data_IF_565027138076
#
_entry.id   IF_565027138076
#
_cell.length_a   1.000
_cell.length_b   1.000
_cell.length_c   1.000
_cell.angle_alpha   90.00
_cell.angle_beta   90.00
_cell.angle_gamma   90.00
#
_symmetry.space_group_name_H-M   'P 1'
#
loop_
_entity.id
_entity.type
_entity.pdbx_description
1 polymer ?
#
# COMPACT_ATOMS: atom_id res chain seq x y z
N UNK A 1 2.10 23.86 -5.74
CA UNK A 1 2.35 22.88 -5.13
C UNK A 1 2.05 21.51 -5.80
N UNK A 2 2.78 20.35 -5.35
CA UNK A 2 2.63 19.29 -5.95
C UNK A 2 2.73 18.19 -4.97
N UNK A 3 1.74 17.02 -5.00
CA UNK A 3 1.58 16.38 -3.75
C UNK A 3 1.74 14.52 -4.61
N UNK A 4 3.07 14.25 -4.28
CA UNK A 4 3.16 13.05 -4.41
C UNK A 4 2.84 11.86 -3.53
N UNK A 5 1.82 11.06 -3.89
CA UNK A 5 1.29 9.83 -2.85
C UNK A 5 1.57 8.96 -3.54
N UNK A 6 1.84 7.35 -2.87
CA UNK A 6 1.36 6.01 -3.30
C UNK A 6 -0.15 6.13 -3.71
N UNK A 7 -0.23 5.00 -4.63
CA UNK A 7 -1.72 4.64 -5.24
C UNK A 7 -2.28 3.86 -4.57
N UNK A 8 -2.32 4.10 -3.18
CA UNK A 8 -3.00 3.08 -2.68
C UNK A 8 -4.43 3.42 -1.70
N UNK A 9 -4.77 3.07 -0.46
CA UNK A 9 -6.17 3.82 0.15
C UNK A 9 -5.11 4.63 1.27
N UNK A 10 -3.70 4.35 1.84
CA UNK A 10 -3.01 5.20 2.27
C UNK A 10 -2.43 6.39 2.13
N UNK A 11 -1.89 5.98 0.36
CA UNK A 11 -1.17 7.35 0.22
C UNK A 11 -2.27 8.20 -0.32
N UNK A 12 -3.50 8.12 -1.43
CA UNK A 12 -4.77 8.57 -1.69
C UNK A 12 -5.24 9.24 -0.16
N UNK A 13 -5.72 8.27 0.62
CA UNK A 13 -5.91 9.33 2.22
C UNK A 13 -5.34 10.63 2.25
N UNK A 14 -3.79 10.22 3.36
CA UNK A 14 -3.19 10.97 2.76
C UNK A 14 -3.12 12.20 2.11
N UNK A 15 -3.39 12.33 0.93
CA UNK A 15 -3.52 13.09 -0.31
C UNK A 15 -4.75 14.01 -0.05
N UNK A 16 -5.72 13.45 0.44
CA UNK A 16 -6.87 13.93 0.62
C UNK A 16 -6.94 14.66 1.81
N UNK A 17 -6.44 14.51 2.65
CA UNK A 17 -6.56 14.85 4.43
C UNK A 17 -5.16 16.17 3.92
N UNK A 18 -4.32 16.33 3.21
CA UNK A 18 -3.28 17.43 2.89
C UNK A 18 -4.37 18.42 2.16
N UNK A 19 -5.34 17.68 0.91
CA UNK A 19 -5.70 18.95 0.23
C UNK A 19 -7.28 19.41 1.41
N UNK A 20 -7.64 18.53 2.26
CA UNK A 20 -8.86 19.20 3.01
C UNK A 20 -8.28 20.76 3.66
N UNK A 21 -7.26 20.01 4.66
CA UNK A 21 -6.46 20.76 5.91
C UNK A 21 -5.79 21.66 5.40
N UNK A 22 -5.40 21.88 4.05
CA UNK A 22 -4.29 23.56 3.66
C UNK A 22 -5.50 24.29 3.13
N UNK A 23 -6.64 23.42 2.31
CA UNK A 23 -8.34 24.08 1.95
C UNK A 23 -7.75 23.60 0.29
N UNK A 24 -9.02 23.09 -0.29
CA UNK A 24 -8.93 22.95 -1.60
C UNK A 24 -8.40 23.93 -2.87
N UNK A 25 -8.76 25.07 -2.56
CA UNK A 25 -8.39 26.67 -3.31
C UNK A 25 -6.88 26.93 -3.65
N UNK A 26 -6.15 25.66 -2.91
CA UNK A 26 -4.66 25.80 -3.04
C UNK A 26 -4.33 24.81 -3.88
N UNK A 27 -4.77 24.04 -4.53
CA UNK A 27 -4.71 23.44 -5.50
C UNK A 27 -5.56 22.78 -7.06
N UNK A 28 -4.99 22.43 -8.13
CA UNK A 28 -5.85 21.75 -8.76
C UNK A 28 -5.55 20.06 -9.17
N UNK A 29 -6.49 19.59 -9.80
CA UNK A 29 -6.62 18.02 -9.95
C UNK A 29 -4.96 17.60 -10.38
N UNK A 30 -4.49 18.21 -11.23
CA UNK A 30 -2.83 17.88 -11.38
C UNK A 30 -2.05 18.00 -10.52
N UNK A 31 -2.03 18.49 -9.91
CA UNK A 31 -0.64 18.83 -8.18
C UNK A 31 -1.21 17.45 -7.78
N UNK A 32 -2.01 16.48 -7.85
CA UNK A 32 -2.08 15.43 -7.04
C UNK A 32 -1.14 14.25 -8.18
N UNK A 33 -0.47 13.60 -8.05
CA UNK A 33 0.59 12.66 -8.82
C UNK A 33 0.61 11.62 -7.89
N UNK A 34 -0.08 10.37 -8.30
CA UNK A 34 0.19 8.60 -7.55
C UNK A 34 1.37 8.16 -8.02
N UNK A 35 2.04 7.54 -7.26
CA UNK A 35 3.31 6.97 -7.87
C UNK A 35 3.20 5.55 -7.80
N UNK A 36 3.48 4.78 -7.86
CA UNK A 36 4.28 3.42 -7.58
C UNK A 36 5.63 3.44 -7.39
N UNK A 37 5.83 2.56 -6.67
CA UNK A 37 7.71 1.80 -6.56
C UNK A 37 8.74 2.21 -7.81
N UNK A 38 7.47 1.16 -8.75
CA UNK A 38 8.63 1.39 -10.18
C UNK A 38 8.57 2.13 -11.13
N UNK A 39 7.78 3.36 -10.67
CA UNK A 39 8.09 4.47 -11.59
C UNK A 39 8.40 6.02 -10.83
N UNK A 40 9.53 6.56 -12.25
CA UNK A 40 10.20 7.51 -11.98
C UNK A 40 9.24 8.91 -11.42
N UNK A 41 9.82 9.61 -10.79
CA UNK A 41 9.13 10.52 -10.31
C UNK A 41 9.35 11.78 -11.36
N UNK A 42 8.03 11.82 -11.74
CA UNK A 42 7.62 13.16 -13.19
C UNK A 42 8.65 14.68 -12.67
N UNK A 43 9.68 14.37 -12.78
CA UNK A 43 10.51 15.82 -12.74
C UNK A 43 10.24 17.24 -13.54
N UNK A 44 9.60 16.66 -14.83
CA UNK A 44 9.52 17.99 -15.35
C UNK A 44 8.16 18.67 -15.27
N UNK A 45 7.39 17.98 -14.57
CA UNK A 45 6.52 19.04 -14.30
C UNK A 45 6.60 19.99 -12.90
N UNK A 46 7.70 19.79 -12.42
CA UNK A 46 7.93 20.20 -10.76
C UNK A 46 8.75 21.86 -11.40
N UNK A 47 7.71 22.94 -11.07
CA UNK A 47 8.62 24.68 -10.90
C UNK A 47 9.66 24.81 -10.30
N UNK A 48 10.57 25.62 -10.33
CA UNK A 48 11.29 25.90 -9.51
C UNK A 48 10.82 26.95 -8.15
N UNK A 49 11.22 26.39 -7.10
CA UNK A 49 11.06 26.90 -5.44
C UNK A 49 9.74 26.45 -5.08
N UNK A 50 9.14 25.30 -6.18
CA UNK A 50 7.66 24.82 -5.75
C UNK A 50 7.60 24.19 -4.92
N UNK A 51 6.66 24.20 -4.12
CA UNK A 51 6.31 23.62 -2.93
C UNK A 51 6.26 21.64 -2.63
N UNK A 52 6.73 21.25 -2.30
CA UNK A 52 6.53 19.70 -2.72
C UNK A 52 6.38 18.88 -1.47
N UNK A 53 5.05 17.38 -1.57
CA UNK A 53 5.03 17.06 -0.50
C UNK A 53 4.92 15.75 -1.18
N UNK A 54 6.07 14.59 -0.27
CA UNK A 54 5.71 13.32 -0.84
C UNK A 54 4.83 12.59 0.91
N UNK A 55 4.06 12.12 0.17
CA UNK A 55 3.06 11.57 1.48
C UNK A 55 2.90 9.85 1.18
N UNK A 56 3.39 8.97 1.89
CA UNK A 56 2.72 7.81 2.20
C UNK A 56 3.64 7.07 0.81
N UNK A 57 5.02 7.70 0.82
CA UNK A 57 5.95 7.23 -0.54
C UNK A 57 7.72 6.77 0.21
N UNK A 58 7.62 5.48 -0.10
CA UNK A 58 9.16 4.73 0.27
C UNK A 58 10.18 5.26 -1.23
N UNK A 59 10.88 5.76 -0.83
CA UNK A 59 12.31 6.05 -2.02
C UNK A 59 13.22 5.05 -2.20
N UNK A 60 13.24 4.38 -3.40
CA UNK A 60 14.21 3.05 -2.91
C UNK A 60 15.36 3.72 -3.86
N UNK A 61 16.39 3.17 -3.73
CA UNK A 61 17.69 3.45 -4.14
C UNK A 61 17.76 4.37 -5.73
N UNK A 62 16.91 4.28 -6.61
CA UNK A 62 17.02 5.01 -7.99
C UNK A 62 15.68 6.08 -7.51
N UNK A 63 15.17 6.26 -7.03
CA UNK A 63 14.21 6.89 -6.14
C UNK A 63 14.81 8.50 -5.51
N UNK A 64 15.55 7.96 -4.71
CA UNK A 64 16.50 8.52 -3.78
C UNK A 64 17.81 9.56 -4.53
N UNK A 65 18.12 9.12 -5.51
CA UNK A 65 19.01 10.02 -6.90
C UNK A 65 17.93 11.06 -7.01
N UNK A 66 16.56 10.63 -7.65
CA UNK A 66 15.52 11.69 -8.11
C UNK A 66 15.14 12.82 -6.90
N UNK A 67 15.10 12.48 -5.83
CA UNK A 67 14.84 13.62 -4.32
C UNK A 67 16.03 14.11 -4.34
N UNK A 68 17.49 13.31 -4.29
CA UNK A 68 18.72 14.49 -4.11
C UNK A 68 18.56 15.40 -5.27
N UNK A 69 18.04 15.12 -6.63
CA UNK A 69 18.19 15.98 -7.98
C UNK A 69 17.03 16.86 -8.02
N UNK A 70 15.93 16.80 -7.49
CA UNK A 70 14.81 17.56 -6.49
C UNK A 70 15.15 18.32 -5.59
N UNK A 71 15.80 18.10 -4.62
CA UNK A 71 16.46 19.35 -3.77
C UNK A 71 17.00 20.25 -3.89
N UNK A 72 18.60 19.44 -4.36
CA UNK A 72 19.66 20.08 -5.41
C UNK A 72 19.77 21.02 -6.33
N UNK A 73 18.50 20.90 -7.68
CA UNK A 73 18.36 21.40 -8.72
C UNK A 73 16.95 22.41 -8.96
N UNK A 74 15.49 22.06 -7.95
CA UNK A 74 14.33 22.33 -8.74
C UNK A 74 13.97 23.24 -6.88
N UNK A 75 14.02 22.42 -5.75
CA UNK A 75 13.05 23.32 -4.70
C UNK A 75 13.81 22.57 -3.59
N UNK A 76 14.09 23.02 -2.55
CA UNK A 76 14.14 22.43 -0.95
C UNK A 76 13.02 22.78 -0.37
N UNK A 77 11.58 23.15 -0.52
CA UNK A 77 10.40 23.85 0.27
C UNK A 77 9.56 21.70 -0.03
N UNK A 78 10.48 20.90 0.67
CA UNK A 78 10.17 19.57 0.44
C UNK A 78 9.78 18.69 1.91
N UNK A 79 8.81 18.46 2.15
CA UNK A 79 7.64 17.58 3.14
C UNK A 79 7.92 16.16 2.63
N UNK A 80 8.42 15.51 3.35
CA UNK A 80 8.26 14.03 3.27
C UNK A 80 7.74 13.15 4.59
N UNK A 81 6.55 12.47 4.89
CA UNK A 81 5.58 12.13 5.28
C UNK A 81 5.97 10.54 4.97
N UNK A 82 6.36 9.35 5.73
CA UNK A 82 5.89 8.28 5.02
C UNK A 82 6.36 7.18 6.70
N UNK A 83 5.69 5.96 6.36
CA UNK A 83 6.25 5.15 6.95
C UNK A 83 6.87 3.74 6.98
N UNK A 84 7.41 3.49 5.71
CA UNK A 84 8.14 2.44 5.56
C UNK A 84 9.62 2.28 6.08
N UNK A 85 9.84 0.96 6.33
CA UNK A 85 11.13 0.52 6.93
C UNK A 85 12.16 0.75 6.36
N UNK A 86 11.69 0.84 4.83
CA UNK A 86 13.16 1.47 3.17
C UNK A 86 13.18 3.03 3.75
N UNK A 87 12.41 3.52 3.81
CA UNK A 87 12.74 4.92 4.13
C UNK A 87 13.38 5.25 5.13
N UNK A 88 13.32 4.77 6.51
CA UNK A 88 14.34 4.79 7.27
C UNK A 88 15.46 4.20 7.15
N UNK A 89 15.44 3.43 6.71
CA UNK A 89 16.79 3.16 6.18
C UNK A 89 17.15 3.43 4.75
N UNK A 90 16.78 4.13 4.32
CA UNK A 90 17.58 5.35 3.40
C UNK A 90 17.99 6.65 3.87
N UNK A 91 17.38 7.21 4.47
CA UNK A 91 17.63 8.33 5.74
C UNK A 91 18.32 8.18 6.17
N UNK A 92 19.08 6.75 6.81
CA UNK A 92 20.95 6.30 7.70
C UNK A 92 21.75 6.59 6.68
N UNK A 93 21.26 5.46 5.09
CA UNK A 93 22.12 5.36 4.24
C UNK A 93 22.79 6.37 3.78
N UNK A 94 21.92 7.66 3.65
CA UNK A 94 22.02 9.42 2.98
C UNK A 94 22.14 9.88 3.89
N UNK A 95 23.62 10.73 4.26
CA UNK A 95 23.92 11.66 5.52
C UNK A 95 23.49 12.87 4.91
N UNK A 96 23.51 13.31 3.22
CA UNK A 96 22.72 14.49 3.07
C UNK A 96 21.38 14.64 3.10
N UNK A 97 20.57 13.90 3.23
CA UNK A 97 19.35 14.11 3.95
C UNK A 97 18.75 14.40 5.46
N UNK A 98 19.74 13.65 6.38
CA UNK A 98 20.01 14.27 7.46
C UNK A 98 20.52 15.85 7.85
N UNK A 99 20.69 16.66 6.95
CA UNK A 99 21.82 18.01 6.86
C UNK A 99 20.94 18.90 5.31
N UNK A 100 19.65 18.11 5.06
CA UNK A 100 18.88 18.55 4.13
C UNK A 100 17.93 19.85 5.29
N UNK A 101 17.44 21.03 4.86
CA UNK A 101 16.18 21.85 4.99
C UNK A 101 14.75 20.75 4.39
N UNK A 102 14.68 20.07 4.18
CA UNK A 102 13.52 18.63 3.79
C UNK A 102 12.86 18.74 5.27
N UNK A 103 11.63 19.02 5.88
CA UNK A 103 10.83 19.11 6.40
C UNK A 103 10.40 17.12 6.63
N UNK A 104 10.77 16.13 7.15
CA UNK A 104 11.13 14.51 7.24
C UNK A 104 10.41 13.82 8.70
N UNK A 105 9.13 13.20 8.31
CA UNK A 105 8.62 12.32 9.44
C UNK A 105 8.00 11.31 8.90
N UNK A 106 9.36 10.28 8.88
CA UNK A 106 9.20 8.92 9.01
C UNK A 106 9.39 8.13 10.45
N UNK A 107 8.00 7.30 10.42
CA UNK A 107 7.94 6.51 11.95
C UNK A 107 6.83 5.24 11.34
N UNK A 108 7.74 4.22 11.81
CA UNK A 108 6.96 2.97 11.58
C UNK A 108 5.61 2.49 12.49
N UNK A 109 5.04 1.50 12.32
CA UNK A 109 3.74 1.74 12.96
C UNK A 109 2.15 2.52 12.99
N UNK A 110 2.43 3.34 12.62
CA UNK A 110 1.55 4.21 12.30
C UNK A 110 1.42 4.42 10.68
N UNK A 111 0.00 4.22 9.70
CA UNK A 111 0.02 4.73 8.12
C UNK A 111 0.19 5.90 8.19
N UNK A 112 0.73 6.75 6.87
CA UNK A 112 0.68 7.35 6.05
C UNK A 112 0.02 8.37 6.28
N UNK A 113 -1.37 8.28 5.89
CA UNK A 113 -2.31 9.28 6.22
C UNK A 113 -2.13 9.47 7.55
N UNK A 114 -2.34 7.96 8.36
CA UNK A 114 -2.34 8.37 10.06
C UNK A 114 -1.43 9.50 10.39
N UNK A 115 -0.08 9.43 9.74
CA UNK A 115 1.28 10.59 10.12
C UNK A 115 1.01 12.03 9.35
N UNK A 116 0.09 11.89 8.23
CA UNK A 116 -0.27 13.07 7.75
C UNK A 116 -1.45 13.94 8.50
N UNK A 117 -2.17 12.93 8.83
CA UNK A 117 -3.14 13.58 9.77
C UNK A 117 -2.55 14.55 11.37
N UNK A 118 -1.55 13.85 11.36
CA UNK A 118 -1.67 14.25 12.58
C UNK A 118 -0.39 15.08 12.75
N UNK A 119 0.41 15.40 11.65
CA UNK A 119 1.10 16.46 11.26
C UNK A 119 0.38 17.77 10.96
N UNK A 120 -0.85 17.42 10.12
CA UNK A 120 -1.41 18.98 9.74
C UNK A 120 -2.20 19.18 11.16
N UNK A 121 -2.55 18.57 11.93
CA UNK A 121 -3.30 18.69 13.47
C UNK A 121 -2.18 19.58 14.23
N UNK A 122 -0.98 19.38 13.97
CA UNK A 122 -0.03 19.80 15.10
C UNK A 122 -0.03 18.60 16.05
N UNK A 123 -0.31 17.71 16.23
CA UNK A 123 -0.27 16.42 16.65
C UNK A 123 0.84 15.51 17.17
N UNK A 124 1.77 15.60 16.20
CA UNK A 124 3.01 14.66 16.40
C UNK A 124 4.09 15.12 17.64
N UNK A 125 3.35 15.80 18.01
CA UNK A 125 4.57 16.32 19.67
C UNK A 125 4.25 15.53 20.88
N UNK A 126 2.60 15.01 20.80
CA UNK A 126 1.90 13.92 21.70
C UNK A 126 2.68 12.61 21.77
N UNK A 127 3.86 12.27 22.54
CA UNK A 127 4.43 11.19 22.85
C UNK A 127 3.53 10.24 23.96
N UNK A 128 3.35 9.13 23.50
CA UNK A 128 3.97 8.33 22.24
C UNK A 128 2.85 8.59 21.46
N UNK A 129 3.03 8.79 19.96
CA UNK A 129 2.36 9.02 19.46
C UNK A 129 1.33 6.89 18.67
N UNK A 130 0.48 7.04 19.67
CA UNK A 130 -0.04 5.72 19.55
C UNK A 130 -1.73 6.07 18.59
N UNK A 131 -1.91 5.66 18.10
CA UNK A 131 -3.05 6.08 16.92
C UNK A 131 -4.10 4.76 17.23
N UNK A 132 -3.90 4.08 18.66
CA UNK A 132 -4.78 3.25 19.28
C UNK A 132 -5.93 4.09 19.92
N UNK A 133 -6.76 4.29 20.98
CA UNK A 133 -7.43 4.63 21.20
C UNK A 133 -8.18 6.19 21.51
N UNK A 134 -7.02 6.90 20.76
CA UNK A 134 -7.30 8.50 20.35
C UNK A 134 -8.77 8.57 20.03
N UNK A 135 -9.73 9.17 20.64
CA UNK A 135 -11.03 9.51 20.17
C UNK A 135 -10.76 10.61 18.67
N UNK A 136 -9.75 11.23 19.19
CA UNK A 136 -9.78 12.71 17.98
C UNK A 136 -9.01 11.90 16.87
N UNK A 137 -9.08 10.88 16.69
CA UNK A 137 -8.53 10.31 15.37
C UNK A 137 -9.67 10.16 14.59
N UNK A 138 -9.77 10.34 13.35
CA UNK A 138 -11.19 9.72 12.93
C UNK A 138 -11.44 8.46 12.60
N UNK A 139 -12.42 7.28 12.70
CA UNK A 139 -12.45 6.17 13.01
C UNK A 139 -12.03 5.41 11.84
N UNK A 140 -12.31 5.97 10.86
CA UNK A 140 -11.83 5.06 9.28
C UNK A 140 -9.96 5.25 8.79
N UNK A 141 -9.63 6.33 9.60
CA UNK A 141 -8.00 6.51 9.46
C UNK A 141 -7.46 5.46 10.45
N UNK A 142 -8.07 5.06 11.67
CA UNK A 142 -7.66 3.67 12.28
C UNK A 142 -7.77 2.42 11.65
N UNK A 143 -9.04 2.60 10.56
CA UNK A 143 -9.30 1.18 9.44
C UNK A 143 -8.25 1.32 9.24
N UNK A 144 -8.11 1.93 7.96
CA UNK A 144 -6.80 2.44 7.26
C UNK A 144 -5.79 1.77 7.84
N UNK A 145 -4.90 2.23 8.66
CA UNK A 145 -3.77 2.09 9.72
C UNK A 145 -4.17 0.50 10.05
N UNK A 146 -5.15 0.24 10.46
CA UNK A 146 -4.85 -1.39 10.83
C UNK A 146 -4.58 -2.99 9.58
N UNK A 147 -5.48 -2.01 8.41
CA UNK A 147 -5.09 -3.05 6.89
C UNK A 147 -3.70 -2.53 6.32
N UNK A 148 -3.16 -1.30 6.56
CA UNK A 148 -2.29 -1.08 6.21
C UNK A 148 -1.24 -1.63 6.99
N UNK A 149 -0.75 -1.20 7.87
CA UNK A 149 0.17 -2.04 9.15
C UNK A 149 0.00 -3.37 9.03
N UNK A 150 -0.95 -4.17 9.03
CA UNK A 150 -0.93 -5.56 8.92
C UNK A 150 -1.69 -5.70 10.27
N UNK A 151 -2.39 -5.10 10.56
CA UNK A 151 -3.08 -5.39 12.18
C UNK A 151 -4.22 -5.92 11.90
N UNK A 152 -4.66 -6.07 11.10
CA UNK A 152 -6.19 -7.39 10.88
C UNK A 152 -6.49 -7.59 11.81
N UNK A 153 -5.83 -8.22 13.08
CA UNK A 153 -6.45 -9.24 13.80
C UNK A 153 -6.98 -7.97 15.22
N UNK A 154 -6.77 -6.94 14.88
CA UNK A 154 -7.26 -5.67 15.73
C UNK A 154 -8.54 -5.26 15.62
N UNK A 155 -8.94 -4.93 13.94
CA UNK A 155 -10.18 -4.54 13.69
C UNK A 155 -10.56 -5.12 12.27
N UNK A 156 -11.40 -6.24 11.99
CA UNK A 156 -12.18 -7.04 10.88
C UNK A 156 -12.18 -6.05 9.84
N UNK A 157 -13.27 -5.05 10.72
CA UNK A 157 -13.47 -3.95 9.33
C UNK A 157 -12.43 -3.12 8.57
N UNK A 158 -11.39 -3.63 8.80
CA UNK A 158 -10.61 -2.65 8.01
C UNK A 158 -10.45 -3.26 6.40
N UNK A 159 -10.58 -4.43 6.29
CA UNK A 159 -10.62 -5.28 4.90
C UNK A 159 -11.45 -4.70 4.43
N UNK A 160 -12.50 -4.94 5.13
CA UNK A 160 -14.31 -4.68 4.68
C UNK A 160 -14.39 -3.14 4.29
N UNK A 161 -13.40 -2.31 4.57
CA UNK A 161 -13.64 -0.72 4.27
C UNK A 161 -13.11 -0.76 3.30
N UNK A 162 -11.67 -1.67 3.15
CA UNK A 162 -10.99 -1.29 1.87
C UNK A 162 -11.96 -1.65 0.39
N UNK A 163 -12.87 -3.03 0.85
CA UNK A 163 -13.47 -3.55 -0.14
C UNK A 163 -14.82 -2.21 -0.66
N UNK A 164 -15.28 -1.73 0.42
CA UNK A 164 -16.42 -0.98 -0.14
C UNK A 164 -15.87 0.18 -0.62
N UNK A 165 -14.14 1.11 -0.13
CA UNK A 165 -13.77 2.12 -1.14
C UNK A 165 -13.60 1.71 -2.17
N UNK A 166 -13.09 0.52 -2.92
CA UNK A 166 -13.09 0.31 -4.31
C UNK A 166 -14.01 0.24 -5.11
N UNK A 167 -15.22 0.19 -4.36
CA UNK A 167 -16.59 0.06 -5.08
C UNK A 167 -16.94 1.89 -5.65
N UNK A 168 -16.13 2.76 -5.50
CA UNK A 168 -16.01 4.77 -5.82
C UNK A 168 -14.86 5.10 -6.11
N UNK A 169 -15.05 6.16 -6.81
CA UNK A 169 -13.84 6.69 -7.58
C UNK A 169 -13.00 7.10 -6.14
N UNK A 170 -12.01 6.80 -5.78
CA UNK A 170 -11.10 6.95 -4.58
C UNK A 170 -9.34 7.46 -4.84
N UNK A 171 -9.61 8.32 -6.12
CA UNK A 171 -8.24 8.80 -6.11
C UNK A 171 -8.40 10.05 -5.08
N UNK A 172 -6.80 10.40 -4.62
CA UNK A 172 -6.55 11.45 -3.19
C UNK A 172 -8.14 12.56 -3.28
N UNK A 173 -8.48 13.27 -4.68
CA UNK A 173 -9.06 13.90 -5.19
C UNK A 173 -10.84 13.87 -4.64
N UNK A 174 -10.96 12.64 -4.69
CA UNK A 174 -12.18 12.53 -5.07
C UNK A 174 -13.41 12.45 -3.20
N UNK A 175 -14.35 12.79 -3.67
CA UNK A 175 -15.21 13.20 -2.53
C UNK A 175 -15.23 12.00 -1.46
N UNK A 176 -15.22 10.73 -1.85
CA UNK A 176 -15.65 9.67 -0.65
C UNK A 176 -14.26 10.05 0.86
N UNK A 177 -12.87 10.41 0.30
CA UNK A 177 -12.51 10.29 1.24
C UNK A 177 -12.22 11.92 1.70
N UNK A 178 -12.79 12.76 1.51
CA UNK A 178 -13.62 14.22 2.01
C UNK A 178 -14.78 14.07 2.66
N UNK A 179 -15.36 13.36 2.32
CA UNK A 179 -16.81 12.18 2.97
C UNK A 179 -16.36 11.85 4.36
N UNK A 180 -15.21 11.24 4.11
CA UNK A 180 -14.95 10.15 5.50
C UNK A 180 -14.38 11.37 6.41
N UNK A 181 -14.00 11.98 6.07
CA UNK A 181 -12.84 12.75 6.73
C UNK A 181 -13.64 13.83 8.25
N UNK A 182 -15.12 14.05 7.06
CA UNK A 182 -16.44 15.24 7.72
C UNK A 182 -17.27 14.25 8.34
N UNK A 183 -16.73 12.92 8.35
CA UNK A 183 -18.18 11.89 9.46
C UNK A 183 -18.26 11.92 10.57
N UNK A 184 -18.57 13.08 11.05
CA UNK A 184 -18.49 12.84 12.85
C UNK A 184 -18.91 11.97 13.65
N UNK A 185 -20.34 11.25 13.31
CA UNK A 185 -20.73 10.41 13.68
C UNK A 185 -21.12 9.00 13.21
N UNK A 186 -19.76 8.59 12.16
CA UNK A 186 -19.89 7.57 11.72
C UNK A 186 -20.59 7.00 10.50
N UNK A 187 -21.82 7.72 10.27
CA UNK A 187 -22.87 7.72 9.15
C UNK A 187 -22.28 6.64 7.78
N UNK A 188 -21.55 7.61 7.29
CA UNK A 188 -21.13 7.44 5.62
C UNK A 188 -20.25 5.86 6.27
N UNK A 189 -19.19 5.58 7.38
CA UNK A 189 -18.48 4.69 7.57
C UNK A 189 -19.26 3.63 8.05
N UNK A 190 -20.54 3.70 8.56
CA UNK A 190 -21.13 2.34 8.75
C UNK A 190 -21.65 2.20 7.81
N UNK A 191 -22.41 3.23 6.53
CA UNK A 191 -23.09 2.65 5.38
C UNK A 191 -21.44 1.69 4.37
N UNK A 192 -20.46 2.19 4.24
CA UNK A 192 -19.78 1.72 3.62
C UNK A 192 -19.35 -0.01 3.82
N UNK A 193 -19.15 -0.10 5.68
CA UNK A 193 -19.30 -1.30 6.20
C UNK A 193 -19.85 -2.33 5.96
N UNK A 194 -21.52 -2.14 5.48
CA UNK A 194 -22.48 -2.58 5.15
C UNK A 194 -22.01 -2.97 4.15
N UNK A 195 -21.80 -1.96 3.00
CA UNK A 195 -21.67 -2.34 1.74
C UNK A 195 -20.56 -3.24 1.60
N UNK A 196 -19.35 -3.05 2.18
CA UNK A 196 -18.17 -3.85 2.13
C UNK A 196 -18.66 -5.63 2.35
N UNK A 197 -19.19 -5.77 3.43
CA UNK A 197 -19.88 -6.94 3.50
C UNK A 197 -20.16 -7.69 2.93
N UNK A 198 -21.13 -6.72 1.87
CA UNK A 198 -21.98 -7.46 0.64
C UNK A 198 -21.11 -8.12 -0.66
N UNK A 199 -19.78 -7.11 -0.50
CA UNK A 199 -18.89 -7.67 -1.64
C UNK A 199 -18.28 -8.18 -1.15
N UNK A 200 -17.79 -8.63 -0.12
CA UNK A 200 -16.79 -9.28 0.86
C UNK A 200 -17.33 -10.81 0.65
N UNK A 201 -18.39 -10.99 0.81
CA UNK A 201 -19.43 -11.78 0.76
C UNK A 201 -19.48 -13.07 -0.71
N UNK A 202 -19.36 -11.38 -1.67
CA UNK A 202 -19.58 -12.33 -3.44
C UNK A 202 -18.48 -12.04 -3.84
N UNK A 203 -17.19 -11.71 -3.15
CA UNK A 203 -15.93 -12.26 -3.75
C UNK A 203 -15.56 -13.38 -3.15
N UNK A 204 -15.81 -13.79 -2.04
CA UNK A 204 -15.43 -14.82 -1.25
C UNK A 204 -16.31 -16.12 -1.85
N UNK A 205 -17.62 -16.19 -2.36
CA UNK A 205 -18.39 -17.22 -3.03
C UNK A 205 -17.30 -16.59 -4.30
N UNK A 206 -17.32 -15.94 -5.55
CA UNK A 206 -16.82 -16.25 -6.54
C UNK A 206 -15.32 -16.99 -6.39
N UNK A 207 -14.32 -16.49 -5.24
CA UNK A 207 -13.15 -17.52 -5.28
C UNK A 207 -13.70 -18.67 -4.48
N UNK A 208 -14.67 -18.92 -3.91
CA UNK A 208 -14.40 -20.18 -3.75
C UNK A 208 -14.79 -21.19 -4.82
N UNK A 209 -15.63 -20.82 -6.01
CA UNK A 209 -16.37 -21.36 -7.06
C UNK A 209 -14.93 -21.52 -7.88
N UNK A 210 -13.86 -20.05 -8.00
CA UNK A 210 -13.24 -20.29 -8.95
C UNK A 210 -11.97 -20.98 -8.29
N UNK A 211 -11.63 -21.24 -7.51
CA UNK A 211 -10.71 -21.91 -6.81
C UNK A 211 -11.01 -23.51 -6.84
N UNK A 212 -12.08 -24.11 -6.50
CA UNK A 212 -12.94 -25.16 -6.57
C UNK A 212 -12.57 -25.87 -8.45
N UNK A 213 -13.25 -24.79 -9.46
CA UNK A 213 -12.71 -25.47 -10.54
C UNK A 213 -11.69 -25.23 -11.40
N UNK A 214 -10.93 -24.12 -10.89
CA UNK A 214 -10.03 -23.96 -12.12
C UNK A 214 -8.53 -24.34 -11.08
N UNK A 215 -8.43 -24.35 -9.40
CA UNK A 215 -7.09 -24.94 -9.07
C UNK A 215 -6.63 -26.30 -9.47
N UNK A 216 -5.19 -26.34 -8.97
CA UNK A 216 -4.77 -27.83 -9.39
C UNK A 216 -3.19 -27.64 -8.64
N UNK A 217 -2.85 -29.15 -8.31
CA UNK A 217 -1.46 -29.32 -7.53
C UNK A 217 -0.13 -28.70 -8.45
N UNK A 218 0.64 -28.15 -8.16
CA UNK A 218 1.72 -28.26 -8.83
C UNK A 218 3.03 -28.19 -7.47
N UNK A 219 4.38 -28.26 -8.55
CA UNK A 219 5.56 -28.46 -7.62
C UNK A 219 6.53 -27.28 -8.27
N UNK A 220 6.83 -26.40 -6.84
CA UNK A 220 7.72 -25.13 -7.40
C UNK A 220 9.04 -25.45 -6.47
N UNK A 221 10.68 -26.07 -6.70
CA UNK A 221 11.54 -26.14 -6.25
C UNK A 221 11.60 -26.97 -5.23
N UNK A 222 10.67 -28.34 -5.44
CA UNK A 222 10.95 -28.82 -4.43
C UNK A 222 9.82 -29.18 -3.25
N UNK A 223 8.82 -27.78 -3.50
CA UNK A 223 7.69 -27.96 -2.65
C UNK A 223 6.77 -27.84 -3.13
N UNK A 224 5.57 -28.74 -2.80
CA UNK A 224 4.02 -28.62 -3.59
C UNK A 224 3.02 -28.09 -3.30
N UNK A 225 2.72 -27.15 -4.27
CA UNK A 225 1.63 -25.91 -3.68
C UNK A 225 0.62 -26.76 -4.27
N UNK A 226 -0.54 -25.38 -4.08
CA UNK A 226 -1.69 -25.53 -4.73
C UNK A 226 -1.84 -23.97 -5.10
N UNK A 227 -2.49 -23.64 -6.92
CA UNK A 227 -1.87 -23.25 -7.75
C UNK A 227 -3.33 -22.85 -8.28
N UNK A 228 -3.33 -21.48 -8.26
CA UNK A 228 -4.71 -21.13 -9.43
C UNK A 228 -4.04 -20.17 -10.29
N UNK A 229 -4.58 -19.83 -11.44
CA UNK A 229 -3.91 -18.82 -12.84
C UNK A 229 -5.06 -17.73 -12.66
N UNK A 230 -4.84 -16.96 -12.11
CA UNK A 230 -5.58 -15.93 -11.54
C UNK A 230 -4.49 -14.65 -10.95
N UNK A 231 -5.15 -13.05 -11.22
CA UNK A 231 -4.61 -12.40 -10.55
C UNK A 231 -5.21 -11.40 -9.43
N UNK A 232 -5.17 -12.01 -8.43
CA UNK A 232 -5.80 -12.06 -7.21
C UNK A 232 -5.10 -11.59 -6.06
N UNK A 233 -5.54 -11.47 -4.68
CA UNK A 233 -4.80 -11.31 -3.58
C UNK A 233 -4.61 -12.70 -3.08
N UNK A 234 -3.93 -13.38 -2.10
CA UNK A 234 -3.54 -14.38 -0.90
C UNK A 234 -5.19 -14.78 -0.47
N UNK A 235 -6.26 -13.95 -0.18
CA UNK A 235 -7.48 -14.53 0.45
C UNK A 235 -8.00 -15.23 -0.37
N UNK A 236 -7.58 -15.40 -1.97
CA UNK A 236 -8.61 -16.18 -2.85
C UNK A 236 -8.50 -17.25 -2.39
N UNK A 237 -6.82 -18.16 -1.77
CA UNK A 237 -6.68 -19.26 -1.51
C UNK A 237 -8.14 -19.79 -0.39
N UNK A 238 -8.13 -18.93 0.65
CA UNK A 238 -9.26 -19.62 1.62
C UNK A 238 -8.19 -20.50 2.50
N UNK A 239 -8.93 -21.65 2.47
CA UNK A 239 -8.49 -22.39 3.92
C UNK A 239 -7.11 -23.29 3.15
N UNK A 240 -6.92 -23.01 1.84
CA UNK A 240 -5.74 -24.34 0.71
C UNK A 240 -4.60 -23.84 1.53
N UNK A 241 -4.55 -22.47 1.58
CA UNK A 241 -3.14 -21.06 2.25
C UNK A 241 -2.61 -22.43 3.56
N UNK A 242 -3.47 -22.89 4.42
CA UNK A 242 -3.57 -23.69 5.79
C UNK A 242 -3.07 -25.20 5.33
N UNK A 243 -3.64 -25.73 4.37
CA UNK A 243 -3.22 -27.10 3.73
C UNK A 243 -1.87 -27.08 2.93
N UNK A 244 -1.87 -26.48 2.52
CA UNK A 244 -0.59 -27.05 1.79
C UNK A 244 0.97 -26.21 2.27
N UNK A 245 1.90 -26.80 1.77
CA UNK A 245 3.16 -26.12 2.35
C UNK A 245 3.24 -24.50 1.98
N UNK A 246 3.03 -24.47 0.64
CA UNK A 246 3.00 -23.46 -0.47
C UNK A 246 2.04 -23.06 -1.35
N UNK A 247 0.94 -22.09 -1.58
CA UNK A 247 0.49 -21.53 -2.02
C UNK A 247 0.55 -20.47 -3.47
N UNK A 248 0.17 -20.96 -4.43
CA UNK A 248 0.66 -19.85 -5.83
C UNK A 248 -0.08 -19.57 -6.55
N UNK A 249 -0.09 -18.63 -7.13
CA UNK A 249 -1.17 -17.79 -8.90
C UNK A 249 -0.08 -17.34 -9.64
N UNK A 250 -0.17 -17.30 -10.72
CA UNK A 250 0.13 -17.22 -11.67
C UNK A 250 -0.82 -16.10 -12.29
N UNK A 251 -0.60 -15.30 -13.72
CA UNK A 251 -0.84 -14.15 -14.68
C UNK A 251 0.03 -14.41 -15.94
N UNK A 252 -0.45 -13.99 -17.04
CA UNK A 252 0.41 -13.59 -17.75
C UNK A 252 -0.31 -12.27 -18.54
N UNK A 253 1.00 -11.44 -18.56
CA UNK A 253 0.39 -9.79 -18.97
C UNK A 253 0.76 -9.60 -20.26
N UNK A 254 0.68 -10.52 -21.14
CA UNK A 254 1.13 -10.09 -22.84
C UNK A 254 2.48 -10.52 -23.07
N UNK A 255 3.54 -10.31 -22.00
CA UNK A 255 4.89 -10.26 -22.52
C UNK A 255 5.52 -11.23 -21.28
N UNK A 256 5.42 -11.61 -20.01
CA UNK A 256 5.80 -12.64 -18.90
C UNK A 256 4.57 -13.24 -18.10
N UNK A 257 5.03 -14.43 -17.62
CA UNK A 257 4.31 -14.90 -16.66
C UNK A 257 4.81 -14.48 -15.47
N UNK A 258 3.63 -13.91 -14.65
CA UNK A 258 3.87 -13.50 -13.15
C UNK A 258 3.31 -14.52 -12.13
N UNK A 259 4.06 -14.66 -11.44
CA UNK A 259 3.86 -15.36 -10.08
C UNK A 259 4.38 -14.70 -8.78
N UNK A 260 2.92 -15.17 -7.66
CA UNK A 260 3.14 -14.78 -6.54
C UNK A 260 3.17 -15.86 -5.79
N UNK A 261 3.85 -16.49 -5.21
CA UNK A 261 3.70 -17.35 -3.90
C UNK A 261 3.50 -17.14 -2.10
N UNK A 262 2.85 -17.58 -1.97
CA UNK A 262 2.49 -17.39 -0.19
C UNK A 262 3.09 -18.54 0.39
N UNK A 263 3.03 -18.65 2.02
CA UNK A 263 3.41 -19.73 2.94
C UNK A 263 3.13 -18.87 4.32
N UNK A 264 2.34 -19.39 5.21
CA UNK A 264 2.26 -19.74 6.46
C UNK A 264 3.08 -20.63 7.58
N UNK A 265 3.62 -21.73 6.81
CA UNK A 265 4.07 -22.61 7.27
C UNK A 265 5.93 -21.98 7.51
N UNK A 266 6.30 -22.22 9.02
CA UNK A 266 7.76 -21.36 9.12
C UNK A 266 8.90 -22.33 8.60
N UNK A 267 9.02 -23.28 8.02
CA UNK A 267 9.74 -23.93 7.10
C UNK A 267 9.92 -23.71 5.84
N UNK A 268 8.81 -22.53 5.18
CA UNK A 268 8.61 -22.58 3.77
C UNK A 268 9.55 -21.02 3.67
N UNK A 269 10.05 -20.41 3.06
CA UNK A 269 10.27 -19.01 3.00
C UNK A 269 10.39 -18.56 1.60
N UNK A 270 9.24 -18.19 1.34
CA UNK A 270 8.93 -17.70 -0.07
C UNK A 270 10.18 -17.05 -0.87
N UNK A 271 10.26 -15.75 -0.38
CA UNK A 271 11.55 -14.79 -0.75
C UNK A 271 12.87 -15.68 -1.19
N UNK A 272 13.08 -16.84 -0.44
CA UNK A 272 14.58 -17.63 -0.90
C UNK A 272 14.30 -18.35 -2.02
N UNK A 273 12.97 -18.93 -2.01
CA UNK A 273 12.15 -19.55 -3.52
C UNK A 273 12.45 -18.62 -4.61
N UNK A 274 11.70 -17.77 -4.28
CA UNK A 274 11.13 -16.66 -5.31
C UNK A 274 12.70 -16.00 -6.01
N UNK A 275 13.83 -15.55 -5.05
CA UNK A 275 15.16 -15.24 -5.36
C UNK A 275 15.99 -16.09 -6.62
N UNK A 276 15.61 -17.70 -6.63
CA UNK A 276 16.29 -18.46 -7.54
C UNK A 276 15.83 -18.45 -8.67
N UNK A 277 14.43 -17.88 -9.09
CA UNK A 277 13.79 -17.13 -10.44
C UNK A 277 13.73 -16.03 -10.58
N UNK A 278 15.13 -14.98 -9.89
CA UNK A 278 15.24 -13.79 -10.25
C UNK A 278 14.08 -12.86 -9.38
N UNK A 279 13.38 -13.10 -8.63
CA UNK A 279 11.97 -12.96 -7.94
C UNK A 279 13.12 -11.97 -6.51
N UNK A 280 12.16 -11.81 -5.47
CA UNK A 280 12.10 -11.19 -4.25
C UNK A 280 10.73 -11.15 -3.66
N UNK A 281 10.71 -10.33 -2.34
CA UNK A 281 9.40 -10.07 -1.20
C UNK A 281 9.95 -10.77 0.17
N UNK A 282 8.89 -10.98 0.83
CA UNK A 282 9.35 -11.54 2.20
C UNK A 282 9.17 -12.80 2.40
N UNK A 283 9.57 -13.46 3.77
CA UNK A 283 9.39 -14.79 3.71
C UNK A 283 8.02 -15.44 3.74
N UNK A 284 6.81 -14.91 3.85
CA UNK A 284 5.38 -15.11 4.17
C UNK A 284 5.11 -14.89 2.44
N UNK A 285 5.75 -13.84 1.91
CA UNK A 285 4.80 -13.98 0.43
C UNK A 285 5.90 -13.02 -0.53
N UNK A 286 5.94 -13.73 -1.86
CA UNK A 286 7.22 -13.27 -2.19
C UNK A 286 6.70 -13.52 -3.91
N UNK A 287 7.49 -12.95 -5.18
CA UNK A 287 6.62 -12.93 -6.36
C UNK A 287 8.51 -12.71 -7.80
N UNK A 288 7.87 -13.33 -8.92
CA UNK A 288 8.78 -13.40 -9.40
C UNK A 288 8.59 -13.34 -10.87
N UNK A 289 8.90 -12.77 -12.48
CA UNK A 289 8.70 -13.41 -13.41
C UNK A 289 9.66 -14.40 -14.27
N UNK A 290 8.32 -15.08 -15.28
CA UNK A 290 9.56 -16.00 -16.13
C UNK A 290 9.08 -15.49 -17.12
N UNK A 291 9.87 -15.74 -18.42
CA UNK A 291 9.49 -16.10 -19.82
C UNK A 291 8.56 -17.17 -20.54
N UNK A 292 8.24 -18.47 -19.39
CA UNK A 292 8.05 -19.86 -19.38
C UNK A 292 6.76 -19.61 -18.83
N UNK A 293 5.77 -20.82 -18.54
CA UNK A 293 5.12 -21.67 -17.45
C UNK A 293 5.70 -22.18 -16.62
N UNK A 294 5.95 -22.07 -15.37
CA UNK A 294 6.64 -23.03 -14.47
C UNK A 294 5.85 -23.90 -14.28
N UNK A 295 4.59 -23.07 -13.25
CA UNK A 295 3.75 -23.98 -12.53
C UNK A 295 3.07 -25.01 -13.35
N UNK A 296 2.94 -26.30 -13.94
CA UNK A 296 1.95 -27.23 -14.61
C UNK A 296 1.41 -27.93 -13.38
N UNK A 297 0.33 -28.25 -13.93
CA UNK A 297 -0.50 -29.43 -13.02
C UNK A 297 0.51 -30.60 -13.12
N UNK A 298 0.27 -31.03 -12.12
CA UNK A 298 1.17 -32.65 -11.38
C UNK A 298 -0.04 -33.62 -11.40
N UNK A 299 -0.61 -34.39 -12.11
CA UNK A 299 -1.35 -36.03 -12.24
C UNK A 299 -1.92 -35.80 -12.99
#
# INVERSE_FOLDING_TARGET
MKVYTHNDHDGRSAGNILFNLIGPYNFEPQDFIELNYDRKIPTDIITKDEKIFFLDYSFGDVGIDQLKYIYDNITQDITWIDHHATSRDMIKKHAWINKSKMKIFVQEGICGAGLTYLFMKNLLSVTPLTFGNNENIPKYLRLIDDYDCHKLKKFPESYILKLAIEGYPYKAIDSIWTDLLNDQNDELLNKLLEEGKIIKRRKENLESEYRESNGYESELDGVKCYVLNADLDSYAFGRFIKQYDMVAMWDFNGEKYNYSIYSEKKHINCKDIATKFGGGGHPGASGFGSDKLILKKIG
#
